data_IF_515584829911
#
_entry.id   IF_515584829911
#
_cell.length_a   1.000
_cell.length_b   1.000
_cell.length_c   1.000
_cell.angle_alpha   90.00
_cell.angle_beta   90.00
_cell.angle_gamma   90.00
#
_symmetry.space_group_name_H-M   'P 1'
#
loop_
_entity.id
_entity.type
_entity.pdbx_description
1 polymer ?
#
# COMPACT_ATOMS: atom_id res chain seq x y z
N UNK A 1 30.37 -66.01 12.54
CA UNK A 1 31.67 -66.23 12.16
C UNK A 1 31.42 -65.41 10.49
N UNK A 2 31.15 -64.16 10.63
CA UNK A 2 31.52 -63.70 9.23
C UNK A 2 32.71 -62.43 8.64
N UNK A 3 32.95 -62.46 7.84
CA UNK A 3 33.96 -61.27 7.16
C UNK A 3 32.79 -60.38 7.27
N UNK A 4 33.66 -59.20 7.41
CA UNK A 4 33.34 -57.53 7.20
C UNK A 4 34.19 -57.08 6.84
N UNK A 5 34.23 -56.88 5.36
CA UNK A 5 35.27 -56.02 4.64
C UNK A 5 34.71 -54.49 4.89
N UNK A 6 35.59 -53.67 5.64
CA UNK A 6 35.44 -52.33 5.88
C UNK A 6 35.88 -51.13 4.40
N UNK A 7 34.56 -51.65 3.95
CA UNK A 7 34.84 -50.31 2.55
C UNK A 7 35.05 -48.53 2.99
N UNK A 8 36.36 -48.24 3.04
CA UNK A 8 36.52 -47.11 2.95
C UNK A 8 36.07 -46.38 1.69
N UNK A 9 34.66 -45.48 1.35
CA UNK A 9 34.45 -44.95 0.51
C UNK A 9 34.73 -43.46 0.87
N UNK A 10 35.56 -42.78 0.07
CA UNK A 10 36.40 -41.61 0.09
C UNK A 10 35.56 -41.18 -1.06
N UNK A 11 34.33 -40.55 -0.87
CA UNK A 11 34.06 -39.62 -2.33
C UNK A 11 34.29 -38.13 -2.01
N UNK A 12 35.85 -38.14 -2.48
CA UNK A 12 36.04 -36.88 -3.08
C UNK A 12 35.12 -36.11 -3.77
N UNK A 13 34.68 -34.84 -3.46
CA UNK A 13 34.02 -34.18 -3.62
C UNK A 13 34.96 -32.93 -3.86
N UNK A 14 34.72 -32.21 -5.48
CA UNK A 14 35.99 -31.65 -5.50
C UNK A 14 35.56 -29.93 -5.27
N UNK A 15 37.01 -29.40 -4.73
CA UNK A 15 37.07 -27.89 -4.10
C UNK A 15 36.91 -27.43 -5.29
N UNK A 16 35.88 -26.47 -6.51
CA UNK A 16 36.19 -24.91 -6.47
C UNK A 16 35.12 -23.85 -6.56
N UNK A 17 34.40 -24.14 -4.79
CA UNK A 17 33.89 -22.75 -4.78
C UNK A 17 34.69 -21.70 -4.67
N UNK A 18 34.40 -20.67 -5.54
CA UNK A 18 34.90 -19.40 -5.46
C UNK A 18 34.94 -19.15 -3.47
N UNK A 19 36.00 -18.70 -3.03
CA UNK A 19 35.97 -17.97 -2.24
C UNK A 19 34.57 -16.94 -1.46
N UNK A 20 33.51 -17.70 -0.80
CA UNK A 20 32.11 -17.02 -0.34
C UNK A 20 32.85 -15.76 0.72
N UNK A 21 31.85 -14.54 0.42
CA UNK A 21 32.43 -13.01 1.51
C UNK A 21 31.71 -13.19 2.47
N UNK A 22 32.29 -12.58 3.50
CA UNK A 22 31.61 -12.82 4.72
C UNK A 22 31.18 -11.10 4.34
N UNK A 23 29.96 -11.09 5.47
CA UNK A 23 29.69 -9.40 5.63
C UNK A 23 30.19 -8.82 6.57
N UNK A 24 30.90 -7.45 7.27
CA UNK A 24 30.97 -7.09 7.68
C UNK A 24 30.31 -5.77 7.44
N UNK A 25 29.37 -5.97 8.10
CA UNK A 25 28.00 -5.04 7.88
C UNK A 25 27.49 -4.68 9.24
N UNK A 26 27.09 -3.66 9.68
CA UNK A 26 26.37 -3.58 11.15
C UNK A 26 24.91 -2.88 10.68
N UNK A 27 24.21 -2.42 11.48
CA UNK A 27 22.73 -1.73 11.97
C UNK A 27 21.92 -1.88 10.62
N UNK A 28 21.49 -0.51 10.03
CA UNK A 28 20.73 -0.67 8.69
C UNK A 28 21.52 -0.95 7.79
N UNK A 29 23.18 -1.10 7.43
CA UNK A 29 23.66 -1.85 6.65
C UNK A 29 23.60 -3.46 6.15
N UNK A 30 23.36 -3.57 7.73
CA UNK A 30 22.83 -5.23 7.83
C UNK A 30 21.74 -5.35 6.90
N UNK A 31 20.58 -4.35 6.67
CA UNK A 31 19.19 -4.98 6.16
C UNK A 31 19.15 -4.44 4.69
N UNK A 32 20.69 -4.64 3.92
CA UNK A 32 21.06 -4.87 2.58
C UNK A 32 21.10 -6.59 2.22
N UNK A 33 21.47 -6.61 3.11
CA UNK A 33 21.08 -8.42 3.09
C UNK A 33 19.76 -9.05 3.10
N UNK A 34 18.86 -8.78 3.79
CA UNK A 34 17.45 -8.69 4.09
C UNK A 34 17.16 -8.83 2.75
N UNK A 35 17.04 -7.89 2.02
CA UNK A 35 16.52 -7.07 0.68
C UNK A 35 17.36 -7.82 -0.81
N UNK A 36 18.79 -8.42 -0.10
CA UNK A 36 19.12 -9.55 -1.62
C UNK A 36 18.23 -10.43 -1.03
N UNK A 37 17.96 -11.20 -0.51
CA UNK A 37 17.58 -12.29 0.19
C UNK A 37 16.36 -12.72 -0.50
N UNK A 38 15.27 -11.93 -0.27
CA UNK A 38 14.22 -11.82 -0.54
C UNK A 38 14.06 -11.79 -2.10
N UNK A 39 15.19 -11.20 -2.51
CA UNK A 39 15.10 -10.73 -3.50
C UNK A 39 15.75 -12.32 -4.87
N UNK A 40 16.49 -12.78 -4.40
CA UNK A 40 17.46 -13.89 -4.96
C UNK A 40 16.45 -15.15 -4.71
N UNK A 41 15.63 -15.14 -3.46
CA UNK A 41 14.70 -16.45 -3.03
C UNK A 41 13.42 -16.16 -4.19
N UNK A 42 13.19 -15.52 -4.45
CA UNK A 42 11.91 -15.06 -5.34
C UNK A 42 12.25 -15.28 -6.84
N UNK A 43 13.41 -15.03 -7.15
CA UNK A 43 14.12 -15.05 -8.69
C UNK A 43 15.10 -16.31 -9.10
N UNK A 44 14.77 -16.95 -7.76
CA UNK A 44 15.30 -18.41 -8.02
C UNK A 44 14.16 -19.61 -8.14
N UNK A 45 12.56 -18.50 -8.29
CA UNK A 45 11.60 -19.78 -8.74
C UNK A 45 10.86 -19.69 -10.08
N UNK A 46 10.15 -20.89 -10.08
CA UNK A 46 9.70 -21.15 -11.25
C UNK A 46 8.58 -19.88 -11.61
N UNK A 47 7.96 -19.97 -10.62
CA UNK A 47 6.89 -19.47 -10.44
C UNK A 47 7.49 -17.22 -9.43
N UNK A 48 8.07 -17.32 -9.60
CA UNK A 48 9.29 -16.21 -9.61
C UNK A 48 8.17 -14.95 -10.14
N UNK A 49 8.37 -13.75 -9.63
CA UNK A 49 8.00 -12.23 -9.75
C UNK A 49 8.98 -11.53 -10.07
N UNK A 50 9.88 -11.57 -9.96
CA UNK A 50 11.05 -11.25 -10.42
C UNK A 50 11.91 -12.00 -10.96
N UNK A 51 12.17 -11.46 -12.65
CA UNK A 51 13.36 -12.31 -12.69
C UNK A 51 15.19 -11.31 -12.77
N UNK A 52 16.08 -12.14 -11.74
CA UNK A 52 17.31 -11.10 -11.40
C UNK A 52 18.32 -11.84 -10.87
N UNK A 53 19.04 -12.99 -12.21
CA UNK A 53 20.02 -13.31 -12.11
C UNK A 53 21.40 -13.23 -11.29
N UNK A 54 21.14 -11.71 -11.00
CA UNK A 54 22.45 -11.29 -10.65
C UNK A 54 21.99 -11.10 -8.65
N UNK A 55 20.81 -10.90 -8.72
CA UNK A 55 20.94 -11.30 -7.25
C UNK A 55 20.99 -12.59 -6.99
N UNK A 56 20.77 -13.51 -7.48
CA UNK A 56 20.71 -15.12 -7.26
C UNK A 56 22.54 -14.98 -6.80
N UNK A 57 23.17 -14.35 -8.04
CA UNK A 57 24.59 -14.75 -8.05
C UNK A 57 25.71 -14.38 -6.58
N UNK A 58 24.92 -12.99 -6.27
CA UNK A 58 25.17 -12.55 -5.48
C UNK A 58 25.00 -12.33 -4.06
N UNK A 59 23.63 -13.66 -3.73
CA UNK A 59 23.50 -14.04 -2.55
C UNK A 59 24.11 -15.63 -2.35
N UNK A 60 24.46 -16.32 -3.55
CA UNK A 60 25.66 -17.11 -3.49
C UNK A 60 26.92 -16.84 -3.19
N UNK A 61 27.52 -16.32 -3.67
CA UNK A 61 28.79 -15.22 -3.22
C UNK A 61 29.05 -15.24 -1.61
N UNK A 62 27.98 -14.88 -0.80
CA UNK A 62 28.08 -14.60 0.37
C UNK A 62 28.15 -15.43 1.88
N UNK A 63 28.61 -15.55 2.41
CA UNK A 63 29.06 -16.49 3.50
C UNK A 63 28.19 -15.61 4.58
N UNK A 64 26.68 -15.91 4.67
CA UNK A 64 25.84 -15.63 5.78
C UNK A 64 24.67 -16.62 5.92
N UNK A 65 24.09 -17.05 7.02
CA UNK A 65 23.01 -17.85 7.57
C UNK A 65 22.02 -17.05 7.59
N UNK A 66 21.18 -16.66 6.21
CA UNK A 66 20.02 -15.79 5.69
C UNK A 66 18.68 -16.12 6.55
N UNK A 67 18.57 -17.25 6.39
CA UNK A 67 17.34 -17.71 6.83
C UNK A 67 17.41 -17.70 8.50
N UNK A 68 18.93 -18.47 8.88
CA UNK A 68 18.32 -18.27 10.87
C UNK A 68 17.89 -16.66 11.14
N UNK A 69 18.80 -15.71 10.24
CA UNK A 69 18.50 -14.18 10.84
C UNK A 69 17.49 -13.64 10.16
N UNK A 70 16.89 -13.88 9.00
CA UNK A 70 15.95 -13.29 8.54
C UNK A 70 14.23 -13.73 8.43
N UNK A 71 14.54 -15.37 8.42
CA UNK A 71 13.63 -16.27 8.79
C UNK A 71 12.79 -16.44 6.83
N UNK A 72 11.60 -17.35 6.80
CA UNK A 72 11.26 -17.28 5.00
C UNK A 72 11.21 -15.97 4.41
N UNK A 73 11.59 -16.34 2.96
CA UNK A 73 11.63 -15.12 2.01
C UNK A 73 10.18 -14.80 2.18
N UNK A 74 9.64 -13.71 2.13
CA UNK A 74 8.00 -13.23 1.92
C UNK A 74 7.54 -12.69 0.65
N UNK A 75 8.71 -12.51 -0.14
CA UNK A 75 8.45 -12.10 -1.32
C UNK A 75 8.56 -10.19 -1.37
N UNK A 76 8.13 -9.85 -0.50
CA UNK A 76 7.51 -8.35 -0.72
C UNK A 76 8.38 -7.36 -0.95
N UNK A 77 9.78 -7.87 -0.56
CA UNK A 77 11.16 -6.99 -1.06
C UNK A 77 11.49 -7.57 -3.15
N UNK A 78 11.01 -8.40 -2.80
CA UNK A 78 10.81 -8.67 -4.84
C UNK A 78 9.98 -7.98 -5.36
N UNK A 79 8.62 -7.99 -4.74
CA UNK A 79 7.65 -7.17 -5.65
C UNK A 79 7.63 -5.98 -5.92
N UNK A 80 8.09 -5.45 -4.31
CA UNK A 80 8.89 -3.91 -4.21
C UNK A 80 9.60 -3.70 -5.34
N UNK A 81 10.69 -4.09 -5.85
CA UNK A 81 11.34 -4.29 -6.94
C UNK A 81 11.02 -4.16 -8.24
N UNK A 82 10.06 -5.12 -8.21
CA UNK A 82 9.25 -5.72 -9.96
C UNK A 82 8.60 -4.40 -10.34
N UNK A 83 7.74 -3.80 -9.06
CA UNK A 83 6.83 -2.79 -9.25
C UNK A 83 7.76 -1.42 -9.81
N UNK A 84 8.74 -1.13 -9.00
CA UNK A 84 9.72 -0.19 -9.66
C UNK A 84 10.23 -0.78 -10.37
N UNK A 85 10.57 -0.96 -11.23
CA UNK A 85 11.12 -1.89 -12.34
C UNK A 85 10.13 -1.38 -13.61
N UNK A 86 8.87 -1.53 -13.11
CA UNK A 86 7.85 -0.99 -14.33
C UNK A 86 7.89 0.37 -14.24
N UNK A 87 7.79 1.28 -13.18
CA UNK A 87 7.67 2.76 -13.37
C UNK A 87 9.32 3.11 -13.93
N UNK A 88 10.25 2.30 -13.47
CA UNK A 88 11.77 3.15 -14.59
C UNK A 88 11.42 2.85 -16.18
N UNK A 89 11.05 1.57 -16.22
CA UNK A 89 11.10 1.06 -17.65
C UNK A 89 10.12 2.10 -18.25
N UNK A 90 8.63 2.59 -17.26
CA UNK A 90 7.54 3.37 -18.20
C UNK A 90 8.44 5.03 -18.77
N UNK A 91 9.28 5.33 -17.34
CA UNK A 91 9.98 6.53 -17.50
C UNK A 91 10.97 6.73 -18.31
N UNK A 92 11.99 5.83 -18.65
CA UNK A 92 13.18 5.48 -19.59
C UNK A 92 12.13 5.66 -21.13
N UNK A 93 11.65 5.08 -21.34
CA UNK A 93 10.60 5.05 -22.93
C UNK A 93 10.74 6.49 -22.85
N UNK A 94 10.22 7.78 -22.03
CA UNK A 94 10.53 9.18 -21.93
C UNK A 94 11.81 9.66 -22.46
N UNK A 95 12.57 9.00 -21.49
CA UNK A 95 13.80 9.39 -21.52
C UNK A 95 15.15 8.87 -21.28
N UNK A 96 15.08 8.31 -22.84
CA UNK A 96 15.64 7.00 -22.93
C UNK A 96 17.44 6.71 -22.06
N UNK A 97 18.67 8.26 -22.67
CA UNK A 97 19.56 9.04 -21.88
C UNK A 97 19.27 9.33 -20.26
N UNK A 98 17.68 8.98 -19.75
CA UNK A 98 18.05 9.76 -18.15
C UNK A 98 19.07 9.01 -17.80
N UNK A 99 19.27 10.17 -16.53
CA UNK A 99 20.00 9.97 -15.01
C UNK A 99 19.00 9.01 -13.91
N UNK A 100 19.36 7.97 -13.69
CA UNK A 100 18.56 7.30 -12.49
C UNK A 100 19.41 7.34 -11.27
N UNK A 101 18.96 8.12 -9.88
CA UNK A 101 19.78 7.98 -8.50
C UNK A 101 19.22 7.30 -7.97
N UNK A 102 19.47 6.21 -7.36
CA UNK A 102 19.59 5.14 -6.16
C UNK A 102 20.09 5.24 -4.87
N UNK A 103 19.30 6.18 -4.13
CA UNK A 103 19.91 6.23 -2.65
C UNK A 103 19.16 5.37 -1.58
N UNK A 104 20.81 4.94 -1.44
CA UNK A 104 20.87 3.76 -0.12
C UNK A 104 20.50 2.56 -1.13
N UNK A 105 21.38 2.29 -2.12
CA UNK A 105 21.00 1.45 -2.94
C UNK A 105 21.26 0.14 -2.72
N UNK A 106 22.15 -0.31 -1.83
CA UNK A 106 23.22 -1.54 -1.02
C UNK A 106 23.19 -2.32 -2.09
N UNK A 107 22.51 -3.61 -2.29
CA UNK A 107 22.91 -4.31 -3.34
C UNK A 107 21.80 -4.79 -4.15
N UNK A 108 21.12 -4.16 -4.34
CA UNK A 108 20.29 -3.57 -5.21
C UNK A 108 20.69 -3.94 -6.96
N UNK A 109 19.79 -4.51 -7.79
CA UNK A 109 20.52 -5.03 -9.34
C UNK A 109 19.55 -4.46 -10.12
N UNK A 110 18.46 -3.45 -9.58
CA UNK A 110 17.33 -2.97 -11.04
C UNK A 110 18.55 -2.18 -12.02
N UNK A 111 19.58 -1.77 -11.74
CA UNK A 111 19.95 -1.01 -13.26
C UNK A 111 20.47 -2.39 -14.22
N UNK A 112 20.64 -3.25 -13.73
CA UNK A 112 20.87 -4.59 -14.29
C UNK A 112 19.39 -4.81 -15.15
N UNK A 113 18.52 -5.17 -14.43
CA UNK A 113 17.19 -5.41 -14.58
C UNK A 113 16.40 -4.29 -15.86
N UNK A 114 16.38 -3.14 -15.84
CA UNK A 114 16.20 -2.06 -16.49
C UNK A 114 16.62 -1.31 -17.29
N UNK A 115 18.12 -1.55 -17.46
CA UNK A 115 19.09 -1.22 -19.11
C UNK A 115 18.67 -1.22 -20.25
N UNK A 116 18.16 -0.16 -20.75
CA UNK A 116 18.02 0.37 -21.77
C UNK A 116 19.45 0.70 -23.03
N UNK A 117 20.63 0.21 -22.40
CA UNK A 117 21.45 0.41 -23.18
C UNK A 117 22.31 2.25 -23.07
N UNK A 118 21.38 2.89 -23.10
CA UNK A 118 21.85 4.60 -22.95
C UNK A 118 21.74 4.75 -21.62
N UNK A 119 20.92 4.48 -20.90
CA UNK A 119 20.36 5.41 -19.42
C UNK A 119 21.97 5.16 -18.60
N UNK A 120 21.90 6.37 -17.70
CA UNK A 120 22.32 6.47 -16.48
C UNK A 120 22.26 5.93 -15.39
N UNK A 121 22.99 5.45 -14.29
CA UNK A 121 22.87 5.29 -13.44
C UNK A 121 23.67 5.58 -11.90
N UNK A 122 23.37 6.33 -10.84
CA UNK A 122 24.18 6.85 -9.94
C UNK A 122 23.43 5.97 -8.73
N UNK A 123 24.46 5.51 -7.92
CA UNK A 123 24.39 5.01 -6.51
C UNK A 123 25.27 5.65 -5.94
N UNK A 124 24.01 5.98 -4.81
CA UNK A 124 24.64 6.99 -3.60
C UNK A 124 24.05 6.07 -2.39
N UNK A 125 25.48 5.67 -1.48
CA UNK A 125 25.13 5.06 -0.61
C UNK A 125 26.37 5.48 0.51
N UNK A 126 26.22 4.75 1.96
CA UNK A 126 26.99 4.93 3.01
C UNK A 126 28.26 4.12 2.14
N UNK A 127 29.82 4.72 2.70
CA UNK A 127 31.08 4.06 2.49
C UNK A 127 31.17 2.80 2.65
N UNK A 128 31.03 2.30 3.28
CA UNK A 128 30.69 0.24 3.92
C UNK A 128 29.71 -0.12 2.77
N UNK A 129 28.98 0.64 2.65
CA UNK A 129 27.59 -0.25 1.74
C UNK A 129 28.69 -0.11 0.37
N UNK A 130 28.57 0.93 -0.39
CA UNK A 130 29.88 1.00 -1.40
C UNK A 130 30.92 -0.40 -1.55
N UNK A 131 31.55 0.25 -0.64
CA UNK A 131 33.07 -1.02 -0.71
C UNK A 131 31.86 -2.49 -0.88
N UNK A 132 31.24 -2.72 -0.10
CA UNK A 132 30.65 -4.22 -0.07
C UNK A 132 29.78 -4.08 -1.58
N UNK A 133 29.23 -3.53 -2.02
CA UNK A 133 28.57 -3.57 -3.88
C UNK A 133 29.34 -3.92 -4.18
N UNK A 134 30.73 -3.05 -4.31
CA UNK A 134 31.86 -3.34 -5.69
C UNK A 134 32.41 -4.69 -5.69
N UNK A 135 32.50 -5.51 -4.44
CA UNK A 135 32.76 -6.49 -4.53
C UNK A 135 32.07 -7.19 -5.58
N UNK A 136 30.50 -7.23 -5.90
CA UNK A 136 29.70 -7.69 -7.03
C UNK A 136 29.35 -6.85 -8.15
N UNK A 137 29.46 -5.47 -7.87
CA UNK A 137 28.84 -4.79 -8.82
C UNK A 137 30.06 -3.65 -9.06
N UNK A 138 30.79 -4.03 -10.21
CA UNK A 138 31.67 -2.75 -10.14
C UNK A 138 31.27 -1.64 -11.18
N UNK A 139 31.32 -0.20 -10.86
CA UNK A 139 30.93 0.70 -11.52
C UNK A 139 31.41 0.91 -13.14
N UNK A 140 30.84 1.44 -13.64
CA UNK A 140 31.09 1.77 -15.00
C UNK A 140 31.00 2.71 -15.43
N UNK A 141 31.43 3.75 -16.74
CA UNK A 141 31.24 5.08 -17.27
C UNK A 141 29.75 5.39 -17.04
N UNK A 142 28.62 4.38 -17.63
CA UNK A 142 27.00 5.01 -17.28
C UNK A 142 26.94 4.68 -15.69
N UNK A 143 27.00 3.57 -14.87
CA UNK A 143 26.49 3.00 -13.91
C UNK A 143 27.91 3.32 -12.29
N UNK A 144 27.35 4.76 -12.41
CA UNK A 144 28.50 5.37 -11.44
C UNK A 144 28.19 4.91 -9.85
N UNK A 145 29.01 5.24 -8.89
CA UNK A 145 28.78 5.12 -7.15
C UNK A 145 29.43 6.35 -6.70
N UNK A 146 28.57 6.45 -5.84
CA UNK A 146 29.03 7.45 -4.78
C UNK A 146 29.11 7.20 -3.19
N UNK A 147 29.49 7.05 -3.08
CA UNK A 147 30.19 6.66 -1.19
C UNK A 147 30.14 7.92 -0.31
N UNK A 148 28.60 8.02 -0.23
CA UNK A 148 28.00 9.57 1.09
C UNK A 148 26.89 9.17 1.39
N UNK A 149 26.67 9.60 2.51
CA UNK A 149 24.91 9.60 3.24
C UNK A 149 24.61 10.02 2.01
N UNK A 150 23.38 9.85 2.16
CA UNK A 150 21.73 10.40 1.32
C UNK A 150 21.50 11.36 1.52
N UNK A 151 22.02 11.80 2.80
CA UNK A 151 21.54 12.94 3.43
C UNK A 151 22.95 14.26 3.46
N UNK A 152 23.60 13.59 2.80
CA UNK A 152 24.95 14.58 2.38
C UNK A 152 24.67 15.44 0.76
N UNK A 153 24.00 16.61 0.89
CA UNK A 153 23.55 17.40 -0.48
C UNK A 153 24.66 17.30 -1.73
N UNK A 154 25.78 16.68 -1.37
CA UNK A 154 27.23 16.67 -2.61
C UNK A 154 27.29 15.67 -3.39
N UNK A 155 26.20 14.72 -3.22
CA UNK A 155 26.19 14.13 -4.38
C UNK A 155 25.28 14.32 -5.35
N UNK A 156 24.41 15.74 -5.01
CA UNK A 156 23.71 16.22 -6.14
C UNK A 156 24.64 17.77 -7.20
N UNK A 157 25.94 17.49 -6.71
CA UNK A 157 26.55 18.14 -7.10
C UNK A 157 27.00 17.53 -8.52
N UNK A 158 27.55 18.71 -9.92
CA UNK A 158 27.91 18.29 -10.99
C UNK A 158 26.94 17.55 -11.46
N UNK A 159 25.33 16.70 -11.43
CA UNK A 159 24.83 15.88 -12.49
C UNK A 159 24.22 16.71 -13.26
N UNK A 160 24.03 15.64 -14.19
CA UNK A 160 23.75 16.63 -16.09
C UNK A 160 22.31 15.87 -15.55
N UNK A 161 21.73 16.96 -15.53
CA UNK A 161 19.90 16.82 -15.20
C UNK A 161 19.55 17.20 -17.00
N UNK A 162 19.90 17.25 -17.77
CA UNK A 162 19.60 17.78 -18.75
C UNK A 162 18.32 16.54 -19.52
N UNK A 163 18.67 15.62 -19.48
CA UNK A 163 18.10 14.35 -19.73
C UNK A 163 16.92 13.86 -19.08
N UNK A 164 16.45 14.65 -18.04
CA UNK A 164 15.69 14.23 -17.24
C UNK A 164 16.94 13.30 -15.89
N UNK A 165 16.07 13.61 -14.78
CA UNK A 165 16.29 12.89 -13.67
C UNK A 165 15.02 12.06 -12.88
N UNK A 166 15.50 10.82 -12.71
CA UNK A 166 14.58 9.85 -11.59
C UNK A 166 15.07 9.33 -10.04
N UNK A 167 14.97 9.69 -9.07
CA UNK A 167 15.21 9.23 -7.84
C UNK A 167 14.23 8.14 -7.11
N UNK A 168 15.33 6.70 -7.17
CA UNK A 168 14.80 5.87 -6.19
C UNK A 168 15.16 5.98 -4.90
N UNK A 169 14.43 5.77 -3.52
CA UNK A 169 15.03 5.80 -2.51
C UNK A 169 14.02 4.75 -1.22
N UNK A 170 14.41 3.25 -2.00
CA UNK A 170 13.93 2.14 -1.27
C UNK A 170 14.43 1.50 -0.72
N UNK A 171 13.67 1.27 0.68
CA UNK A 171 14.61 0.89 1.97
C UNK A 171 15.40 1.72 2.37
N UNK A 172 14.85 3.00 2.63
CA UNK A 172 16.05 4.02 3.28
C UNK A 172 15.04 5.11 4.34
N UNK A 173 14.56 5.83 3.50
CA UNK A 173 13.52 6.79 4.08
C UNK A 173 13.09 6.44 5.59
N UNK A 174 12.46 5.33 5.47
CA UNK A 174 11.45 4.81 7.09
C UNK A 174 12.83 4.72 8.16
N UNK A 175 14.16 4.50 7.95
CA UNK A 175 15.21 4.76 8.78
C UNK A 175 15.71 6.44 8.74
N UNK A 176 15.11 7.30 8.47
CA UNK A 176 15.60 8.38 8.76
C UNK A 176 15.20 9.59 9.79
N UNK A 177 15.05 10.25 10.45
CA UNK A 177 14.53 11.02 11.10
C UNK A 177 13.36 12.01 10.35
N UNK A 178 12.16 12.09 10.85
CA UNK A 178 11.20 13.21 10.12
C UNK A 178 11.63 14.29 9.40
N UNK A 179 12.52 15.10 10.45
CA UNK A 179 13.03 16.48 9.51
C UNK A 179 13.97 16.12 8.72
N UNK A 180 14.92 14.88 8.89
CA UNK A 180 16.15 14.93 8.02
C UNK A 180 15.53 14.64 6.35
N UNK A 181 13.91 13.50 6.62
CA UNK A 181 13.27 13.36 5.18
C UNK A 181 12.81 14.66 4.66
N UNK A 182 12.11 15.21 5.52
CA UNK A 182 11.54 16.62 4.83
C UNK A 182 12.76 17.02 3.87
N UNK A 183 13.88 17.75 4.62
CA UNK A 183 14.89 18.60 4.10
C UNK A 183 15.57 17.89 2.94
N UNK A 184 15.76 16.56 2.79
CA UNK A 184 16.13 15.72 2.00
C UNK A 184 15.71 16.11 0.21
N UNK A 185 14.46 15.46 0.62
CA UNK A 185 13.07 15.62 -0.07
C UNK A 185 12.89 17.27 -0.67
N UNK A 186 12.87 18.11 0.18
CA UNK A 186 12.59 19.59 -0.31
C UNK A 186 14.27 19.41 -0.98
N UNK A 187 15.52 19.36 -0.65
CA UNK A 187 16.34 19.83 -1.07
C UNK A 187 16.44 19.10 -2.94
N UNK A 188 16.20 17.69 -2.59
CA UNK A 188 16.02 17.36 -3.87
C UNK A 188 15.31 17.66 -4.90
N UNK A 189 13.69 18.25 -4.30
CA UNK A 189 13.02 18.88 -5.54
C UNK A 189 13.10 20.93 -5.85
N UNK A 190 14.39 20.77 -4.58
CA UNK A 190 15.01 22.54 -5.48
C UNK A 190 16.17 22.69 -6.36
N UNK A 191 16.99 21.11 -6.10
CA UNK A 191 17.67 20.79 -7.26
C UNK A 191 17.19 20.18 -8.78
N UNK A 192 16.26 19.22 -8.53
CA UNK A 192 16.08 18.34 -9.42
C UNK A 192 14.72 18.73 -10.09
N UNK A 193 14.07 19.87 -10.56
CA UNK A 193 12.81 20.38 -11.00
C UNK A 193 12.54 19.54 -12.31
N UNK A 194 11.27 19.33 -12.76
CA UNK A 194 10.71 18.33 -13.28
C UNK A 194 11.42 16.75 -13.29
N UNK A 195 11.54 16.39 -11.89
CA UNK A 195 11.99 14.91 -11.87
C UNK A 195 10.75 14.16 -11.23
N UNK A 196 11.05 12.58 -11.37
CA UNK A 196 10.10 11.73 -10.80
C UNK A 196 10.68 11.14 -9.82
N UNK A 197 10.12 10.90 -8.62
CA UNK A 197 10.77 9.98 -7.75
C UNK A 197 10.49 8.92 -6.91
N UNK A 198 10.93 7.35 -6.60
CA UNK A 198 10.37 6.91 -5.94
C UNK A 198 10.69 6.06 -4.92
N UNK A 199 9.59 5.86 -3.99
CA UNK A 199 10.32 5.53 -2.41
C UNK A 199 9.03 4.65 -1.40
N UNK A 200 9.51 3.82 -0.83
CA UNK A 200 8.11 3.23 0.47
C UNK A 200 8.21 4.02 1.63
N UNK A 201 7.05 3.77 1.99
CA UNK A 201 6.87 4.60 3.22
C UNK A 201 6.68 3.14 4.01
N UNK A 202 6.53 3.03 5.56
CA UNK A 202 5.69 2.17 6.82
C UNK A 202 4.33 2.84 6.98
N UNK A 203 3.76 2.62 7.37
CA UNK A 203 2.59 3.34 8.49
C UNK A 203 3.02 3.59 9.35
N UNK A 204 2.42 4.10 10.42
CA UNK A 204 2.63 5.03 11.83
C UNK A 204 2.53 4.01 12.62
N UNK A 205 1.58 3.08 12.82
CA UNK A 205 1.77 2.10 13.46
C UNK A 205 2.74 1.22 13.56
N UNK A 206 3.65 1.09 12.24
CA UNK A 206 4.74 -0.21 11.91
C UNK A 206 5.90 0.55 12.98
N UNK A 207 5.68 1.99 12.19
CA UNK A 207 7.13 2.74 12.88
C UNK A 207 6.63 2.76 14.30
N UNK A 208 5.54 2.78 14.81
CA UNK A 208 6.25 2.59 16.16
C UNK A 208 5.79 1.60 16.87
N UNK A 209 6.25 0.38 16.15
CA UNK A 209 6.13 -0.81 16.84
C UNK A 209 7.80 -1.01 16.98
N UNK A 210 8.44 -0.54 15.87
CA UNK A 210 9.78 -0.92 15.34
C UNK A 210 10.55 -0.04 16.23
N UNK A 211 10.12 1.21 16.94
CA UNK A 211 10.76 2.03 17.53
C UNK A 211 10.93 1.46 18.95
N UNK A 212 9.66 0.26 19.34
CA UNK A 212 9.43 -0.36 20.94
C UNK A 212 10.16 -1.20 20.87
N UNK A 213 11.09 -1.82 19.36
CA UNK A 213 11.83 -3.12 19.08
C UNK A 213 11.20 -4.60 18.59
N UNK A 214 10.52 -4.50 17.88
CA UNK A 214 10.41 -5.30 16.58
C UNK A 214 10.79 -6.34 16.28
N UNK A 215 11.18 -8.06 17.02
CA UNK A 215 11.72 -8.93 16.52
C UNK A 215 11.30 -9.53 15.36
N UNK A 216 12.21 -9.62 14.28
CA UNK A 216 11.85 -9.98 12.98
C UNK A 216 11.99 -11.78 13.30
N UNK A 217 13.13 -12.48 13.61
CA UNK A 217 13.56 -13.55 14.12
C UNK A 217 14.21 -13.77 15.69
N UNK A 218 14.22 -14.64 16.08
CA UNK A 218 15.08 -15.00 17.71
C UNK A 218 16.87 -13.88 17.32
N UNK A 219 17.12 -14.01 16.30
CA UNK A 219 19.00 -13.91 15.59
C UNK A 219 18.76 -12.15 15.11
N UNK A 220 17.49 -11.51 14.30
CA UNK A 220 17.14 -10.28 14.34
C UNK A 220 16.29 -9.58 14.78
N UNK A 221 17.27 -8.62 15.14
CA UNK A 221 15.82 -6.93 15.25
C UNK A 221 15.45 -6.34 14.30
N UNK A 222 14.51 -5.87 13.46
CA UNK A 222 14.31 -4.98 12.89
C UNK A 222 15.08 -3.55 13.35
N UNK A 223 15.76 -2.82 12.60
CA UNK A 223 16.70 -1.71 13.00
C UNK A 223 15.17 -0.44 13.20
N UNK A 224 15.54 0.57 13.80
CA UNK A 224 13.96 1.67 14.27
C UNK A 224 13.89 2.40 13.30
N UNK A 225 12.48 2.32 13.03
CA UNK A 225 12.36 3.21 11.51
C UNK A 225 11.47 4.24 12.03
N UNK A 226 12.06 5.80 12.68
CA UNK A 226 11.47 6.64 12.95
C UNK A 226 10.95 7.48 11.91
N UNK A 227 10.62 7.30 10.69
CA UNK A 227 9.76 7.72 9.50
C UNK A 227 8.28 7.03 9.47
N UNK A 228 7.26 7.14 9.90
CA UNK A 228 6.56 6.63 9.40
C UNK A 228 5.09 7.69 8.50
N UNK A 229 4.56 6.87 7.45
CA UNK A 229 3.69 8.08 7.23
C UNK A 229 2.51 7.18 6.65
N UNK A 230 0.96 7.73 7.05
CA UNK A 230 -0.15 6.92 6.61
C UNK A 230 -0.88 7.48 5.15
N UNK A 231 -1.30 6.23 4.28
CA UNK A 231 -1.36 6.30 2.87
C UNK A 231 -2.22 7.39 2.91
N UNK A 232 -3.05 7.41 3.32
CA UNK A 232 -4.31 9.17 3.36
C UNK A 232 -4.01 10.56 3.95
N UNK A 233 -3.20 10.53 4.12
CA UNK A 233 -2.40 11.71 4.63
C UNK A 233 -1.00 12.15 4.32
N UNK A 234 -0.58 11.52 3.32
CA UNK A 234 0.86 11.39 2.49
C UNK A 234 0.85 11.91 1.14
N UNK A 235 -0.10 12.86 0.60
CA UNK A 235 -0.27 13.39 -0.75
C UNK A 235 -0.36 14.94 0.22
N UNK A 236 -0.67 15.21 1.28
CA UNK A 236 -1.29 16.06 2.19
C UNK A 236 -0.04 16.71 3.03
N UNK A 237 0.94 15.62 3.22
CA UNK A 237 2.02 15.77 4.08
C UNK A 237 2.74 16.60 3.26
N UNK A 238 3.02 15.31 1.99
CA UNK A 238 4.20 15.93 0.94
C UNK A 238 3.95 17.53 0.20
N UNK A 239 2.59 17.96 -0.27
CA UNK A 239 2.10 19.03 -0.86
C UNK A 239 2.78 20.32 0.59
N UNK A 240 2.40 20.05 1.78
CA UNK A 240 2.64 21.10 3.03
C UNK A 240 4.46 21.35 2.71
N UNK A 241 4.93 20.30 2.28
CA UNK A 241 6.64 19.81 2.53
C UNK A 241 7.30 21.24 1.31
N UNK A 242 6.75 21.25 0.40
CA UNK A 242 7.16 21.62 -0.78
C UNK A 242 6.01 22.34 -2.23
N UNK A 243 5.89 23.45 -2.34
CA UNK A 243 5.42 23.75 -3.26
C UNK A 243 5.41 23.00 -4.84
N UNK A 244 6.16 22.53 -4.84
CA UNK A 244 6.62 21.23 -6.32
C UNK A 244 6.42 20.10 -6.09
N UNK A 245 5.88 19.66 -5.15
CA UNK A 245 5.32 18.56 -4.96
C UNK A 245 3.84 18.22 -5.75
N UNK A 246 3.76 17.97 -6.96
CA UNK A 246 2.60 18.29 -7.52
C UNK A 246 1.95 17.14 -7.10
N UNK A 247 2.13 15.71 -7.54
CA UNK A 247 1.59 14.45 -7.93
C UNK A 247 2.22 13.76 -7.10
N UNK A 248 0.83 13.31 -6.36
CA UNK A 248 1.44 11.67 -5.47
C UNK A 248 0.75 10.43 -5.92
N UNK A 249 1.17 9.70 -6.59
CA UNK A 249 0.84 8.44 -6.63
C UNK A 249 0.99 7.34 -5.97
N UNK A 250 0.22 6.45 -5.86
CA UNK A 250 0.55 5.14 -5.12
C UNK A 250 0.57 3.84 -6.27
N UNK A 251 1.69 3.61 -6.21
CA UNK A 251 2.43 1.99 -7.46
C UNK A 251 1.54 0.70 -6.24
N UNK A 252 0.59 -0.13 -6.99
CA UNK A 252 -0.09 -0.90 -6.53
C UNK A 252 0.80 -1.92 -6.64
N UNK A 253 1.34 -2.32 -5.68
CA UNK A 253 1.96 -3.64 -5.33
C UNK A 253 1.43 -4.80 -4.60
N UNK A 254 1.28 -6.36 -5.08
CA UNK A 254 0.26 -6.84 -4.52
C UNK A 254 1.58 -8.21 -4.20
N UNK A 255 1.41 -8.77 -3.15
CA UNK A 255 2.26 -9.33 -2.18
C UNK A 255 2.16 -10.73 -3.37
N UNK A 256 3.11 -12.01 -3.35
CA UNK A 256 3.25 -12.61 -4.69
C UNK A 256 2.58 -13.94 -3.96
N UNK A 257 2.63 -13.82 -3.22
CA UNK A 257 1.67 -15.53 -2.13
C UNK A 257 1.20 -15.13 -1.09
N UNK A 258 0.63 -16.22 -0.08
CA UNK A 258 0.45 -16.18 1.21
C UNK A 258 -0.78 -15.38 1.82
N UNK A 259 -1.24 -15.94 3.31
CA UNK A 259 -2.57 -15.43 3.40
C UNK A 259 -2.67 -13.40 2.75
N UNK A 260 -1.18 -13.08 3.62
CA UNK A 260 -1.05 -11.58 2.72
C UNK A 260 -1.34 -11.09 1.31
N UNK A 261 -1.29 -12.25 0.31
CA UNK A 261 -1.39 -11.52 -1.00
C UNK A 261 -3.13 -11.60 -1.03
N UNK A 262 -3.90 -12.04 -0.01
CA UNK A 262 -5.49 -11.86 -0.25
C UNK A 262 -5.48 -11.15 0.90
N UNK A 263 -4.89 -10.03 1.13
CA UNK A 263 -5.03 -8.72 2.26
C UNK A 263 -5.64 -7.84 1.08
N UNK A 264 -4.42 -7.51 -0.11
CA UNK A 264 -5.07 -6.42 -1.04
C UNK A 264 -6.73 -6.50 -1.28
N UNK A 265 -7.15 -7.15 -1.91
CA UNK A 265 -8.71 -7.22 -2.10
C UNK A 265 -9.39 -7.69 -0.69
N UNK A 266 -8.87 -7.99 0.38
CA UNK A 266 -9.85 -7.70 1.39
C UNK A 266 -9.65 -6.28 2.08
N UNK A 267 -8.50 -5.28 2.09
CA UNK A 267 -8.81 -4.14 2.79
C UNK A 267 -9.57 -3.42 1.41
N UNK A 268 -9.82 -3.27 0.48
CA UNK A 268 -10.59 -2.55 0.14
C UNK A 268 -12.43 -3.41 0.19
N UNK A 269 -12.61 -4.13 1.17
CA UNK A 269 -13.77 -3.87 1.54
C UNK A 269 -13.87 -3.80 3.01
N UNK A 270 -12.47 -3.03 3.96
CA UNK A 270 -12.33 -2.25 5.13
C UNK A 270 -11.55 -0.92 4.82
N UNK A 271 -12.53 0.06 5.08
CA UNK A 271 -11.99 1.45 4.61
C UNK A 271 -10.99 1.80 5.96
N UNK A 272 -11.27 1.02 7.36
CA UNK A 272 -10.22 1.53 8.04
C UNK A 272 -8.80 0.80 7.88
N UNK A 273 -8.62 -0.31 7.24
CA UNK A 273 -7.39 -1.01 6.66
C UNK A 273 -6.72 -0.57 5.37
N UNK A 274 -7.18 0.34 5.07
CA UNK A 274 -6.77 1.03 3.50
C UNK A 274 -5.61 2.35 3.75
N UNK A 275 -5.27 2.94 4.90
CA UNK A 275 -4.80 4.20 5.56
C UNK A 275 -3.49 3.39 6.30
N UNK A 276 -3.72 1.58 6.56
CA UNK A 276 -2.51 1.02 7.74
C UNK A 276 -1.43 0.46 7.03
N UNK A 277 -1.13 0.49 5.46
CA UNK A 277 -0.19 -0.42 4.98
C UNK A 277 1.15 0.38 3.78
N UNK A 278 2.59 -0.47 3.93
CA UNK A 278 3.45 0.01 3.22
C UNK A 278 2.75 0.17 2.30
N UNK A 279 3.55 1.59 1.90
CA UNK A 279 3.12 1.90 0.19
C UNK A 279 3.92 2.47 -0.59
N UNK A 280 3.91 2.19 -1.72
CA UNK A 280 5.32 2.53 -2.79
C UNK A 280 4.70 4.37 -3.36
N UNK A 281 5.25 5.12 -3.14
CA UNK A 281 5.06 6.37 -3.17
C UNK A 281 5.42 6.66 -4.83
N UNK A 282 4.87 6.79 -5.77
CA UNK A 282 5.49 7.52 -6.88
C UNK A 282 5.24 9.60 -7.01
N UNK A 283 6.33 10.12 -6.65
CA UNK A 283 5.99 11.43 -6.11
C UNK A 283 6.51 12.20 -8.00
N UNK A 284 5.56 13.34 -8.26
CA UNK A 284 6.28 14.38 -9.35
C UNK A 284 6.53 15.69 -8.94
N UNK A 285 8.11 15.57 -9.53
CA UNK A 285 8.45 17.70 -8.75
C UNK A 285 7.74 18.37 -10.15
N UNK A 286 6.99 19.05 -9.61
CA UNK A 286 6.92 20.21 -10.89
C UNK A 286 8.37 20.86 -11.20
N UNK A 287 7.98 21.82 -12.29
CA UNK A 287 8.60 22.25 -12.96
C UNK A 287 7.82 24.10 -12.66
N UNK A 288 8.78 24.70 -11.98
CA UNK A 288 8.09 25.95 -11.54
C UNK A 288 7.06 26.97 -12.54
N UNK A 289 5.86 27.04 -11.85
CA UNK A 289 4.72 27.18 -12.90
C UNK A 289 5.02 28.25 -13.88
N UNK A 290 5.22 28.51 -15.45
CA UNK A 290 4.44 28.85 -16.44
C UNK A 290 3.24 28.97 -16.75
N UNK A 291 2.63 30.07 -16.33
CA UNK A 291 0.94 29.91 -16.34
C UNK A 291 0.84 29.74 -17.44
N UNK A 292 -0.10 28.59 -17.79
CA UNK A 292 -1.50 28.33 -18.79
C UNK A 292 -1.80 26.79 -18.50
N UNK A 293 -3.46 27.16 -18.26
CA UNK A 293 -4.04 26.45 -18.31
C UNK A 293 -4.11 24.60 -19.66
N UNK A 294 -4.27 23.71 -19.34
CA UNK A 294 -5.36 22.86 -19.41
C UNK A 294 -5.11 21.36 -19.43
N UNK A 295 -6.44 21.26 -18.36
CA UNK A 295 -6.74 19.52 -18.19
C UNK A 295 -6.57 18.33 -19.00
N UNK A 296 -6.13 17.40 -18.63
CA UNK A 296 -6.32 16.20 -19.67
C UNK A 296 -7.32 15.11 -18.59
N UNK A 297 -8.28 15.52 -18.53
CA UNK A 297 -9.45 14.25 -17.59
C UNK A 297 -10.33 14.27 -18.71
N UNK A 298 -10.75 14.11 -19.68
CA UNK A 298 -11.57 14.01 -20.54
C UNK A 298 -10.93 12.87 -21.65
N UNK A 299 -10.66 11.21 -20.59
CA UNK A 299 -10.20 10.30 -21.83
C UNK A 299 -10.35 8.88 -20.92
N UNK A 300 -11.92 8.46 -20.78
CA UNK A 300 -11.93 7.35 -20.17
C UNK A 300 -13.60 7.27 -19.79
N UNK A 301 -14.68 6.97 -20.02
CA UNK A 301 -16.11 6.62 -19.57
C UNK A 301 -16.66 7.02 -20.59
N UNK A 302 -16.64 5.62 -21.51
CA UNK A 302 -18.26 5.16 -21.95
C UNK A 302 -17.87 3.81 -21.94
N UNK A 303 -18.81 3.09 -21.86
CA UNK A 303 -19.63 1.94 -21.86
C UNK A 303 -20.53 1.59 -21.14
N UNK A 304 -21.72 1.90 -21.13
CA UNK A 304 -22.81 1.20 -19.93
C UNK A 304 -23.42 0.82 -21.25
N UNK A 305 -23.57 -0.58 -20.31
CA UNK A 305 -25.12 -1.84 -20.74
C UNK A 305 -25.69 -1.99 -19.75
N UNK A 306 -27.08 -1.82 -20.04
CA UNK A 306 -27.90 -1.91 -19.02
C UNK A 306 -28.52 -3.13 -17.95
N UNK A 307 -29.14 -3.27 -16.91
CA UNK A 307 -29.24 -3.97 -16.05
C UNK A 307 -29.58 -5.18 -15.62
N UNK A 308 -28.72 -5.99 -15.21
CA UNK A 308 -29.45 -7.31 -14.37
C UNK A 308 -29.14 -7.11 -13.13
N UNK A 309 -30.13 -7.36 -12.41
CA UNK A 309 -30.59 -6.94 -11.01
C UNK A 309 -29.13 -7.86 -9.66
N UNK A 310 -28.42 -7.22 -9.29
CA UNK A 310 -27.62 -7.96 -8.30
C UNK A 310 -25.90 -7.91 -8.40
N UNK A 311 -25.46 -7.14 -8.99
CA UNK A 311 -24.09 -6.98 -9.57
C UNK A 311 -23.44 -6.24 -8.79
N UNK A 312 -21.70 -6.30 -8.37
CA UNK A 312 -20.96 -5.34 -8.01
C UNK A 312 -20.96 -3.60 -8.78
N UNK A 313 -21.44 -3.38 -9.72
CA UNK A 313 -21.99 -2.05 -10.88
C UNK A 313 -23.53 -1.49 -9.72
N UNK A 314 -24.23 -2.49 -8.65
CA UNK A 314 -25.17 -1.56 -8.33
C UNK A 314 -24.64 -1.21 -7.37
N UNK A 315 -23.69 -2.03 -6.48
CA UNK A 315 -23.46 -1.42 -5.33
C UNK A 315 -22.28 -0.02 -5.63
N UNK A 316 -21.69 -0.48 -6.82
CA UNK A 316 -21.30 0.64 -6.86
C UNK A 316 -21.73 2.48 -7.07
N UNK A 317 -22.57 1.70 -7.79
CA UNK A 317 -23.77 2.85 -7.92
C UNK A 317 -24.80 3.13 -6.54
N UNK A 318 -24.98 2.67 -6.09
CA UNK A 318 -25.05 2.92 -4.41
C UNK A 318 -24.38 3.73 -3.74
N UNK A 319 -23.05 3.13 -3.37
CA UNK A 319 -21.87 3.96 -2.55
C UNK A 319 -21.77 4.68 -3.62
N UNK A 320 -21.71 5.69 -4.94
CA UNK A 320 -21.55 7.12 -5.18
C UNK A 320 -23.00 7.86 -5.16
N UNK A 321 -23.76 7.01 -4.59
CA UNK A 321 -25.28 7.84 -4.75
C UNK A 321 -25.21 8.10 -2.70
N UNK A 322 -25.10 7.19 -2.06
CA UNK A 322 -24.71 7.46 -1.07
C UNK A 322 -23.60 9.19 -0.27
N UNK A 323 -22.40 8.57 -1.20
CA UNK A 323 -21.37 9.55 -1.05
C UNK A 323 -22.10 11.02 -1.21
N UNK A 324 -22.47 10.78 -2.70
CA UNK A 324 -23.36 11.84 -3.33
C UNK A 324 -24.29 13.08 -1.55
N UNK A 325 -25.47 12.06 -1.42
CA UNK A 325 -26.08 12.03 -0.79
C UNK A 325 -25.30 12.83 0.88
N UNK A 326 -24.49 12.02 1.02
CA UNK A 326 -23.89 12.52 2.47
C UNK A 326 -23.10 14.34 2.29
N UNK A 327 -22.33 14.39 1.32
CA UNK A 327 -21.98 15.80 0.73
C UNK A 327 -23.07 16.66 0.59
N UNK A 328 -24.08 16.30 0.21
CA UNK A 328 -24.86 17.56 -0.10
C UNK A 328 -25.47 18.01 1.46
N UNK A 329 -26.48 16.45 2.25
CA UNK A 329 -26.05 17.13 3.67
C UNK A 329 -25.05 17.91 4.29
N UNK A 330 -23.75 17.73 4.19
CA UNK A 330 -22.96 18.37 4.91
C UNK A 330 -23.13 20.33 4.48
N UNK A 331 -22.98 20.39 3.23
CA UNK A 331 -23.25 21.33 2.96
C UNK A 331 -24.69 22.13 3.19
N UNK A 332 -25.63 21.43 2.88
CA UNK A 332 -27.02 22.18 3.44
C UNK A 332 -26.85 22.72 4.96
N UNK A 333 -26.46 21.29 6.02
CA UNK A 333 -25.91 21.53 7.10
C UNK A 333 -25.04 22.65 7.40
N UNK A 334 -24.15 23.28 7.29
CA UNK A 334 -23.32 23.89 6.65
C UNK A 334 -24.07 25.43 7.05
N UNK A 335 -25.08 25.27 6.09
CA UNK A 335 -26.16 26.92 5.29
C UNK A 335 -26.60 27.03 6.78
N UNK A 336 -27.15 26.35 7.81
CA UNK A 336 -28.02 26.04 8.70
C UNK A 336 -27.28 26.60 9.29
N UNK A 337 -26.33 26.13 9.88
CA UNK A 337 -25.18 26.40 11.44
C UNK A 337 -24.92 28.02 10.72
N UNK A 338 -24.48 28.37 9.81
CA UNK A 338 -24.19 29.77 9.44
C UNK A 338 -24.97 30.50 9.54
N UNK A 339 -26.19 30.23 9.52
CA UNK A 339 -27.26 31.42 9.93
C UNK A 339 -27.44 30.98 10.91
N UNK A 340 -27.87 30.37 11.79
CA UNK A 340 -28.24 30.14 13.13
C UNK A 340 -26.60 30.71 14.07
N UNK A 341 -25.76 30.94 14.03
CA UNK A 341 -24.58 31.79 13.98
C UNK A 341 -24.69 32.85 14.23
N UNK A 342 -25.09 33.38 12.77
CA UNK A 342 -25.49 34.79 12.68
C UNK A 342 -26.46 35.37 13.87
N UNK A 343 -27.45 34.55 13.83
CA UNK A 343 -28.79 34.89 14.80
C UNK A 343 -28.13 34.83 15.94
N UNK A 344 -26.99 33.89 16.49
CA UNK A 344 -26.80 33.99 17.84
C UNK A 344 -25.62 35.18 17.85
N UNK A 345 -25.14 35.71 16.72
CA UNK A 345 -24.56 37.44 16.78
C UNK A 345 -25.16 38.02 17.15
N UNK A 346 -26.62 37.77 16.51
CA UNK A 346 -27.35 39.40 16.15
C UNK A 346 -28.27 39.44 17.71
N UNK A 347 -28.54 37.83 18.51
CA UNK A 347 -28.84 37.99 19.55
C UNK A 347 -28.02 38.72 21.57
N UNK A 348 -26.12 38.46 20.70
CA UNK A 348 -25.61 38.88 21.74
C UNK A 348 -25.67 40.39 22.01
N UNK A 349 -26.41 40.98 20.84
CA UNK A 349 -25.84 42.62 20.24
C UNK A 349 -27.38 43.32 20.92
N UNK A 350 -28.61 42.71 20.82
CA UNK A 350 -29.67 42.82 21.02
C UNK A 350 -30.11 41.40 21.74
N UNK A 351 -30.36 41.10 22.90
CA UNK A 351 -31.07 39.73 23.47
C UNK A 351 -32.38 40.04 23.89
N UNK A 352 -33.02 41.09 24.31
CA UNK A 352 -34.39 41.46 23.71
C UNK A 352 -35.21 41.16 22.51
N UNK A 353 -34.25 41.24 21.44
CA UNK A 353 -34.96 41.09 20.17
C UNK A 353 -34.66 39.69 19.59
N UNK A 354 -34.11 38.74 20.29
CA UNK A 354 -33.84 37.57 19.94
C UNK A 354 -35.05 36.82 19.41
N UNK A 355 -34.69 35.22 18.58
CA UNK A 355 -35.72 34.93 18.01
C UNK A 355 -35.50 33.49 19.02
N UNK A 356 -35.77 33.79 20.39
CA UNK A 356 -36.13 32.77 21.44
C UNK A 356 -36.49 31.44 21.08
N UNK A 357 -37.85 31.67 19.97
CA UNK A 357 -38.55 30.45 19.44
C UNK A 357 -37.32 29.58 18.85
N UNK A 358 -36.51 29.82 18.03
CA UNK A 358 -35.81 29.23 17.21
C UNK A 358 -34.35 28.56 18.07
N UNK A 359 -34.03 29.32 19.07
CA UNK A 359 -32.95 28.84 19.70
C UNK A 359 -33.48 27.47 20.22
N UNK A 360 -34.99 27.45 20.62
CA UNK A 360 -35.78 26.49 22.25
C UNK A 360 -35.68 25.50 21.22
N UNK A 361 -35.65 25.26 19.89
CA UNK A 361 -36.03 24.11 18.94
C UNK A 361 -34.55 23.31 18.25
N UNK A 362 -33.50 24.23 18.57
CA UNK A 362 -32.19 23.92 17.83
C UNK A 362 -31.84 22.15 18.82
N UNK A 363 -32.02 22.08 19.84
CA UNK A 363 -31.66 21.14 20.43
C UNK A 363 -32.70 19.60 20.47
N UNK A 364 -34.02 19.81 20.12
CA UNK A 364 -34.80 19.06 20.50
C UNK A 364 -35.26 18.62 18.72
N UNK A 365 -35.06 19.40 17.77
CA UNK A 365 -34.95 19.03 16.58
C UNK A 365 -33.69 18.30 15.69
N UNK A 366 -32.46 18.34 16.64
CA UNK A 366 -31.21 17.50 16.38
C UNK A 366 -31.39 16.15 17.08
N UNK A 367 -32.11 16.28 18.34
CA UNK A 367 -32.37 15.18 18.98
C UNK A 367 -33.10 14.12 18.56
N UNK A 368 -34.46 14.63 18.18
CA UNK A 368 -35.34 13.90 16.95
C UNK A 368 -34.69 13.70 15.86
N UNK A 369 -33.88 14.41 15.28
CA UNK A 369 -33.84 13.46 13.82
C UNK A 369 -32.61 12.45 14.13
N UNK A 370 -31.64 12.94 15.01
CA UNK A 370 -30.60 11.80 15.14
C UNK A 370 -31.52 10.14 15.84
N UNK A 371 -32.42 10.68 16.52
CA UNK A 371 -33.15 9.26 17.22
C UNK A 371 -34.20 8.54 16.14
N UNK A 372 -34.78 9.32 15.40
CA UNK A 372 -35.58 8.58 14.10
C UNK A 372 -34.23 8.07 13.22
N UNK A 373 -33.08 8.50 12.78
CA UNK A 373 -32.01 7.91 12.27
C UNK A 373 -31.88 6.49 13.28
N UNK A 374 -31.75 6.60 14.34
CA UNK A 374 -31.18 5.70 15.52
C UNK A 374 -31.95 4.31 15.09
N UNK A 375 -33.24 4.61 15.03
CA UNK A 375 -34.43 3.85 14.71
C UNK A 375 -34.41 2.81 13.38
N UNK A 376 -34.65 3.21 12.65
CA UNK A 376 -33.92 2.85 10.88
C UNK A 376 -32.89 2.27 10.87
N UNK A 377 -31.59 2.44 12.03
CA UNK A 377 -30.52 1.47 12.24
C UNK A 377 -30.68 0.09 12.68
N UNK A 378 -31.59 0.76 13.41
CA UNK A 378 -32.06 -0.72 14.84
C UNK A 378 -33.06 -1.80 13.59
N UNK A 379 -33.63 -1.09 12.63
CA UNK A 379 -34.29 -2.00 12.17
C UNK A 379 -33.86 -2.39 11.12
N UNK A 380 -33.40 -1.97 10.45
CA UNK A 380 -32.24 -2.52 9.30
C UNK A 380 -31.11 -3.61 9.60
N UNK A 381 -30.58 -3.23 11.06
CA UNK A 381 -30.11 -4.40 11.82
C UNK A 381 -30.42 -5.37 11.84
N UNK A 382 -31.91 -5.61 12.24
CA UNK A 382 -33.03 -7.07 12.58
C UNK A 382 -32.69 -7.71 11.14
N UNK A 383 -33.12 -6.99 9.75
CA UNK A 383 -32.80 -7.48 8.19
C UNK A 383 -31.62 -8.58 7.90
N UNK A 384 -30.89 -7.40 8.95
CA UNK A 384 -29.08 -8.24 8.21
C UNK A 384 -29.29 -9.62 9.07
N UNK A 385 -29.36 -9.38 10.46
CA UNK A 385 -29.26 -10.20 11.59
C UNK A 385 -30.08 -11.68 10.91
N UNK A 386 -31.19 -11.35 10.60
CA UNK A 386 -31.73 -12.11 10.10
C UNK A 386 -31.66 -13.15 8.80
N UNK A 387 -31.05 -12.16 7.75
CA UNK A 387 -30.26 -12.73 6.79
C UNK A 387 -28.79 -13.78 7.41
N UNK A 388 -27.96 -13.16 8.21
CA UNK A 388 -26.91 -13.93 8.49
C UNK A 388 -27.36 -15.31 9.07
N UNK A 389 -28.15 -15.34 10.26
CA UNK A 389 -28.75 -16.48 10.63
C UNK A 389 -29.35 -17.99 9.52
N UNK A 390 -30.12 -16.90 8.69
CA UNK A 390 -30.19 -18.14 7.70
C UNK A 390 -29.47 -18.65 6.60
N UNK A 391 -28.40 -18.07 6.63
CA UNK A 391 -27.53 -18.34 5.80
C UNK A 391 -26.29 -19.29 6.71
N UNK A 392 -26.23 -19.02 7.49
CA UNK A 392 -25.53 -19.94 8.68
C UNK A 392 -26.36 -21.34 8.62
N UNK A 393 -27.64 -21.02 8.98
CA UNK A 393 -28.32 -22.52 8.80
C UNK A 393 -28.29 -23.37 7.66
N UNK A 394 -28.31 -22.31 6.41
CA UNK A 394 -28.18 -23.20 5.75
C UNK A 394 -26.53 -23.75 5.37
N UNK A 395 -25.63 -23.15 5.44
CA UNK A 395 -24.22 -23.16 5.47
C UNK A 395 -23.94 -25.14 6.29
N UNK A 396 -24.54 -24.62 7.51
CA UNK A 396 -24.30 -25.92 8.55
C UNK A 396 -25.20 -27.14 7.69
N UNK A 397 -26.54 -27.17 6.92
CA UNK A 397 -27.04 -28.04 6.62
C UNK A 397 -26.57 -28.54 5.21
N UNK A 398 -25.53 -27.52 4.47
CA UNK A 398 -24.73 -28.13 3.33
C UNK A 398 -23.96 -28.91 3.48
N UNK A 399 -22.73 -28.24 4.74
CA UNK A 399 -21.87 -29.18 5.28
C UNK A 399 -22.23 -30.33 5.80
N UNK A 400 -23.42 -30.27 6.64
CA UNK A 400 -24.05 -31.85 6.95
C UNK A 400 -24.02 -33.04 5.50
N UNK A 401 -24.99 -32.52 4.87
CA UNK A 401 -25.49 -33.03 3.17
C UNK A 401 -23.54 -33.79 2.90
N UNK A 402 -22.84 -32.50 2.45
CA UNK A 402 -21.81 -33.06 2.32
C UNK A 402 -20.90 -34.10 2.89
N UNK A 403 -20.76 -33.73 4.14
CA UNK A 403 -20.18 -34.81 5.10
C UNK A 403 -21.39 -36.43 4.55
N UNK A 404 -22.14 -36.18 5.12
CA UNK A 404 -22.94 -37.72 4.27
C UNK A 404 -22.25 -38.38 3.38
N UNK A 405 -22.70 -37.75 2.19
CA UNK A 405 -22.14 -38.03 0.62
C UNK A 405 -20.78 -38.21 0.94
N UNK A 406 -19.95 -37.62 1.52
CA UNK A 406 -18.35 -37.70 1.46
C UNK A 406 -18.35 -39.38 2.20
N UNK A 407 -18.93 -39.46 2.98
CA UNK A 407 -19.07 -40.75 3.98
C UNK A 407 -19.32 -41.90 3.06
N UNK A 408 -19.57 -41.43 1.95
CA UNK A 408 -20.37 -43.31 1.22
C UNK A 408 -19.72 -43.27 0.31
N UNK A 409 -18.06 -42.62 0.48
CA UNK A 409 -17.57 -42.84 -0.87
C UNK A 409 -15.96 -44.13 -0.04
N UNK A 410 -16.18 -44.78 -1.01
CA UNK A 410 -14.76 -45.77 -0.66
C UNK A 410 -13.53 -45.61 -1.15
N UNK A 411 -13.18 -44.20 -2.14
CA UNK A 411 -11.75 -44.37 -2.57
C UNK A 411 -11.31 -43.09 -2.30
N UNK A 412 -10.62 -43.05 -1.86
CA UNK A 412 -9.93 -41.75 -1.48
C UNK A 412 -9.66 -40.37 -2.46
N UNK A 413 -9.65 -40.68 -4.11
CA UNK A 413 -10.13 -40.00 -4.88
C UNK A 413 -11.21 -39.55 -5.09
N UNK A 414 -12.10 -40.08 -5.07
CA UNK A 414 -13.90 -39.56 -5.07
C UNK A 414 -14.38 -38.78 -3.92
N UNK A 415 -13.36 -38.54 -2.33
CA UNK A 415 -13.49 -38.07 -1.59
C UNK A 415 -12.85 -36.83 -2.01
N UNK A 416 -11.70 -36.96 -2.51
CA UNK A 416 -11.12 -35.29 -2.70
C UNK A 416 -11.43 -34.15 -3.68
N UNK A 417 -12.45 -35.13 -4.86
CA UNK A 417 -13.54 -34.67 -5.92
C UNK A 417 -14.39 -33.96 -4.98
N UNK A 418 -14.73 -34.50 -4.57
CA UNK A 418 -16.29 -34.66 -3.13
C UNK A 418 -15.71 -32.95 -2.87
N UNK A 419 -14.52 -32.90 -1.64
CA UNK A 419 -14.00 -31.88 -1.38
C UNK A 419 -14.24 -30.46 -2.34
N UNK A 420 -13.55 -30.78 -2.84
CA UNK A 420 -12.92 -29.23 -3.95
C UNK A 420 -14.44 -29.10 -4.91
N UNK A 421 -15.52 -30.06 -4.82
CA UNK A 421 -16.69 -29.61 -5.43
C UNK A 421 -17.38 -28.81 -4.19
N UNK A 422 -17.39 -29.12 -2.87
CA UNK A 422 -17.90 -28.38 -1.79
C UNK A 422 -17.48 -26.94 -1.52
N UNK A 423 -15.93 -26.80 -1.79
CA UNK A 423 -15.22 -26.09 -1.63
C UNK A 423 -15.22 -24.82 -2.50
N UNK A 424 -15.67 -25.06 -3.94
CA UNK A 424 -15.80 -24.28 -5.17
C UNK A 424 -17.43 -23.53 -4.99
N UNK A 425 -18.07 -24.33 -4.09
CA UNK A 425 -19.72 -23.78 -4.18
C UNK A 425 -19.79 -23.35 -2.78
N UNK A 426 -19.06 -23.77 -2.01
CA UNK A 426 -18.73 -22.90 -0.49
C UNK A 426 -18.60 -21.58 -0.96
N UNK A 427 -17.22 -21.10 -1.71
CA UNK A 427 -16.52 -19.74 -2.15
C UNK A 427 -17.73 -19.39 -3.10
N UNK A 428 -18.52 -19.37 -3.63
CA UNK A 428 -19.86 -19.02 -4.63
C UNK A 428 -20.90 -18.38 -3.93
N UNK A 429 -21.43 -19.18 -2.51
CA UNK A 429 -22.48 -19.21 -1.95
C UNK A 429 -21.60 -17.96 -0.61
N UNK A 430 -20.47 -17.97 -0.06
CA UNK A 430 -19.99 -17.11 0.68
C UNK A 430 -19.94 -15.58 -0.25
N UNK A 431 -19.57 -15.55 -1.24
CA UNK A 431 -18.57 -14.23 -1.90
C UNK A 431 -20.26 -13.45 -2.20
N UNK A 432 -21.33 -13.98 -2.57
CA UNK A 432 -22.88 -13.61 -3.14
C UNK A 432 -23.92 -13.16 -1.65
N UNK A 433 -23.32 -13.90 -0.94
CA UNK A 433 -23.60 -13.81 1.24
C UNK A 433 -23.47 -12.15 1.53
N UNK A 434 -21.58 -12.51 1.12
CA UNK A 434 -20.81 -10.90 1.51
C UNK A 434 -21.37 -9.62 0.50
N UNK A 435 -21.86 -9.96 -0.87
CA UNK A 435 -22.32 -8.75 -1.26
C UNK A 435 -23.88 -8.72 -0.57
N UNK A 436 -24.74 -9.46 -0.94
CA UNK A 436 -25.87 -9.32 -0.14
C UNK A 436 -26.11 -8.06 1.32
N UNK A 437 -25.05 -8.83 2.18
CA UNK A 437 -24.93 -7.76 3.56
C UNK A 437 -24.15 -6.42 3.10
N UNK A 438 -23.10 -6.33 1.87
CA UNK A 438 -23.05 -5.03 1.67
C UNK A 438 -23.69 -4.44 1.24
N UNK A 439 -24.80 -4.56 0.51
CA UNK A 439 -26.03 -4.27 -0.04
C UNK A 439 -26.94 -3.61 1.13
N UNK A 440 -27.32 -4.70 2.08
CA UNK A 440 -28.17 -4.46 3.33
C UNK A 440 -27.37 -3.09 4.07
N UNK A 441 -26.19 -2.99 4.12
CA UNK A 441 -25.11 -2.18 4.58
C UNK A 441 -25.23 -0.53 4.46
N UNK A 442 -25.14 -1.00 3.04
CA UNK A 442 -25.32 0.73 2.42
C UNK A 442 -26.65 1.22 2.16
N UNK A 443 -27.59 0.26 1.91
CA UNK A 443 -29.33 0.46 2.36
C UNK A 443 -29.48 0.95 3.32
N UNK A 444 -28.97 0.66 4.24
CA UNK A 444 -29.33 1.15 6.04
C UNK A 444 -28.50 2.60 6.20
N UNK A 445 -27.24 2.13 5.70
CA UNK A 445 -26.77 4.14 6.01
C UNK A 445 -27.65 5.27 5.08
N UNK A 446 -28.08 4.55 3.60
CA UNK A 446 -28.57 5.81 2.90
C UNK A 446 -30.18 6.00 3.25
N UNK A 447 -30.97 4.71 4.12
CA UNK A 447 -32.32 5.09 5.23
C UNK A 447 -31.85 5.73 6.45
N UNK A 448 -30.59 5.90 6.82
CA UNK A 448 -30.36 6.43 8.09
C UNK A 448 -30.22 7.87 7.76
N UNK A 449 -29.37 8.24 6.63
CA UNK A 449 -29.41 9.65 6.44
C UNK A 449 -31.21 10.30 6.18
N UNK A 450 -31.79 9.80 5.35
CA UNK A 450 -33.24 10.28 5.11
C UNK A 450 -33.77 11.06 6.34
N UNK A 451 -33.82 10.74 7.30
CA UNK A 451 -34.59 11.79 9.06
C UNK A 451 -33.53 12.73 8.82
N UNK A 452 -32.07 13.14 9.12
CA UNK A 452 -31.34 13.79 8.93
C UNK A 452 -31.66 15.11 7.50
N UNK A 453 -31.38 14.52 6.84
CA UNK A 453 -31.97 15.42 5.10
C UNK A 453 -33.15 15.81 5.42
N UNK A 454 -34.22 15.03 6.34
CA UNK A 454 -35.55 16.04 6.45
C UNK A 454 -35.70 17.03 7.26
N UNK A 455 -34.78 16.79 8.26
CA UNK A 455 -34.41 17.74 9.57
C UNK A 455 -34.24 18.83 8.54
N UNK A 456 -32.73 18.62 8.16
CA UNK A 456 -31.48 20.17 7.39
C UNK A 456 -32.71 20.40 6.34
N UNK A 457 -33.48 19.98 5.64
CA UNK A 457 -34.50 20.68 4.86
C UNK A 457 -35.37 21.24 5.26
N UNK A 458 -35.80 21.09 5.65
CA UNK A 458 -37.28 21.60 6.76
C UNK A 458 -36.34 23.35 7.40
N UNK A 459 -35.08 22.69 8.00
CA UNK A 459 -34.40 23.98 8.30
C UNK A 459 -33.94 24.89 7.83
N UNK A 460 -33.51 24.31 6.88
CA UNK A 460 -33.11 25.35 5.55
C UNK A 460 -34.55 26.23 4.84
N UNK A 461 -35.62 25.54 4.80
CA UNK A 461 -36.61 26.33 4.14
C UNK A 461 -36.78 27.28 5.18
N UNK A 462 -36.69 27.06 6.56
CA UNK A 462 -37.69 27.44 7.63
C UNK A 462 -36.30 29.02 7.46
N UNK A 463 -35.68 28.91 7.38
CA UNK A 463 -34.20 29.86 7.83
C UNK A 463 -33.96 30.58 6.66
N UNK A 464 -34.47 30.41 5.61
CA UNK A 464 -34.28 31.26 4.05
C UNK A 464 -35.36 32.38 4.47
#
# INVERSE_FOLDING_TARGET
MNVALSFSNDHAASPTSNPRTTPHLRDVSETMLWALYNRAAEAGRPDGVLTDPDSVKIYEAIDYDFQRHFGDPAGSLAVRGAAIDLVLRRWLKRHPDGLIVSLGEGLETQARRVDNGTMRWLSVDLPEAIQFREQFLKPTDRFRHIAVSALDTAWMDGLDTSRGVFIVAQGLLMYLQPEAVRQLLSAIADRFTGAEMVFDVVPRWFSRLTMIGLQQTAHYRLPPMPWGLDRDEAAAILRRWHPRFTDVAFLAYRMPRGPLHLWEPMSRLFPMLRTERPSLIHLTIGTAPCLSTTRINDMISNQAGAPNPGTMSDMVALAKQTAGSGSDLAVAAGQVIAKRVALGVAAAVNPIAADHAEFARMVPEKVGAFSAAGVVMVARSEEARSHITRFATHEVMTAARATFEMATYLNPLSVMEAQGRFARAWFDRASSNFMALGMMALKAQADALSPLQNAVAANTERLT
#
